data_IF_646913128610
#
_entry.id   IF_646913128610
#
_cell.length_a   1.000
_cell.length_b   1.000
_cell.length_c   1.000
_cell.angle_alpha   90.00
_cell.angle_beta   90.00
_cell.angle_gamma   90.00
#
_symmetry.space_group_name_H-M   'P 1'
#
loop_
_entity.id
_entity.type
_entity.pdbx_description
1 polymer ?
#
# COMPACT_ATOMS: atom_id res chain seq x y z
N UNK A 1 7.18 -0.44 -13.74
CA UNK A 1 6.36 0.54 -12.76
C UNK A 1 5.08 1.03 -13.65
N UNK A 2 3.78 1.25 -12.83
CA UNK A 2 2.66 1.89 -13.79
C UNK A 2 2.69 3.21 -13.40
N UNK A 3 1.93 4.26 -14.32
CA UNK A 3 1.64 5.44 -14.47
C UNK A 3 2.18 5.81 -12.91
N UNK A 4 1.61 5.78 -12.10
CA UNK A 4 1.26 5.95 -10.36
C UNK A 4 2.30 5.70 -9.24
N UNK A 5 3.68 4.80 -10.02
CA UNK A 5 4.78 4.82 -9.31
C UNK A 5 4.36 3.99 -7.75
N UNK A 6 2.95 3.85 -7.43
CA UNK A 6 2.75 3.63 -6.30
C UNK A 6 3.14 2.19 -5.87
N UNK A 7 3.27 1.53 -4.50
CA UNK A 7 3.11 -0.07 -4.18
C UNK A 7 1.95 -0.25 -3.50
N UNK A 8 1.71 -1.35 -3.43
CA UNK A 8 0.28 -2.19 -2.99
C UNK A 8 -0.23 -1.53 -1.60
N UNK A 9 0.81 -1.30 -0.49
CA UNK A 9 1.08 -0.77 0.30
C UNK A 9 0.50 1.21 0.17
N UNK A 10 1.06 1.76 -0.84
CA UNK A 10 0.51 3.28 -0.84
C UNK A 10 -1.12 2.85 -1.66
N UNK A 11 -1.17 2.14 -2.59
CA UNK A 11 -2.75 2.02 -2.51
C UNK A 11 -3.59 1.55 -1.77
N UNK A 12 -3.54 0.56 -0.57
CA UNK A 12 -4.48 0.52 0.26
C UNK A 12 -4.04 1.51 1.39
N UNK A 13 -3.10 2.41 1.56
CA UNK A 13 -3.26 3.44 2.75
C UNK A 13 -4.07 4.60 1.56
N UNK A 14 -4.23 4.53 0.48
CA UNK A 14 -5.36 5.42 -0.19
C UNK A 14 -6.95 5.27 0.20
N UNK A 15 -7.13 3.97 0.33
CA UNK A 15 -8.42 3.69 0.79
C UNK A 15 -8.34 4.34 2.76
N UNK A 16 -7.71 4.04 3.68
CA UNK A 16 -7.39 4.37 4.78
C UNK A 16 -7.68 5.75 4.93
N UNK A 17 -7.23 6.73 3.87
CA UNK A 17 -7.31 7.87 3.87
C UNK A 17 -9.02 8.85 3.81
N UNK A 18 -9.59 7.94 3.37
CA UNK A 18 -11.74 8.25 2.79
C UNK A 18 -11.71 8.47 4.00
N UNK A 19 -12.75 9.76 3.71
CA UNK A 19 -13.63 10.15 5.12
C UNK A 19 -13.78 8.49 5.87
N UNK A 20 -14.12 8.42 7.20
CA UNK A 20 -14.28 7.75 7.97
C UNK A 20 -15.92 6.84 7.41
N UNK A 21 -17.19 7.88 7.39
CA UNK A 21 -18.34 7.57 7.06
C UNK A 21 -18.50 6.82 5.81
N UNK A 22 -17.57 7.25 4.20
CA UNK A 22 -17.79 6.98 3.06
C UNK A 22 -17.22 6.05 3.08
N UNK A 23 -16.16 5.48 4.20
CA UNK A 23 -15.13 4.14 3.97
C UNK A 23 -16.44 2.97 4.45
N UNK A 24 -16.96 3.21 5.54
CA UNK A 24 -17.93 2.14 5.63
C UNK A 24 -18.81 2.19 5.03
N UNK A 25 -19.42 3.32 4.55
CA UNK A 25 -20.70 2.83 3.59
C UNK A 25 -20.49 2.43 1.98
N UNK A 26 -19.42 2.61 1.86
CA UNK A 26 -19.06 2.14 0.22
C UNK A 26 -18.79 0.37 0.35
N UNK A 27 -19.14 0.05 -0.92
CA UNK A 27 -18.67 -1.48 -0.80
C UNK A 27 -17.61 -1.90 -1.27
N UNK A 28 -17.15 -3.21 -1.62
CA UNK A 28 -15.52 -3.62 -1.31
C UNK A 28 -15.00 -2.69 -2.50
N UNK A 29 -15.45 -2.53 -4.01
CA UNK A 29 -15.07 -2.13 -4.78
C UNK A 29 -15.01 -0.82 -5.38
N UNK A 30 -16.14 -0.10 -4.49
CA UNK A 30 -16.39 1.86 -4.36
C UNK A 30 -15.27 2.06 -3.80
N UNK A 31 -14.44 1.46 -2.44
CA UNK A 31 -13.58 1.64 -1.90
C UNK A 31 -11.99 1.74 -2.87
N UNK A 32 -11.85 0.79 -3.47
CA UNK A 32 -10.67 0.59 -4.32
C UNK A 32 -11.02 1.78 -5.76
N UNK A 33 -12.22 2.21 -6.30
CA UNK A 33 -12.59 3.02 -7.01
C UNK A 33 -11.94 4.51 -6.50
N UNK A 34 -12.50 4.65 -5.29
CA UNK A 34 -12.25 5.88 -4.85
C UNK A 34 -11.06 6.61 -4.37
N UNK A 35 -10.06 5.06 -3.78
CA UNK A 35 -9.05 5.18 -4.02
C UNK A 35 -7.74 5.44 -4.88
N UNK A 36 -8.32 4.94 -5.93
CA UNK A 36 -7.72 4.63 -6.98
C UNK A 36 -8.20 6.72 -7.68
N UNK A 37 -9.41 7.10 -7.65
CA UNK A 37 -9.86 8.65 -8.13
C UNK A 37 -8.74 9.45 -7.18
N UNK A 38 -8.26 9.39 -6.10
CA UNK A 38 -7.23 9.90 -4.98
C UNK A 38 -6.06 10.03 -6.18
N UNK A 39 -5.46 8.93 -5.93
CA UNK A 39 -4.25 8.68 -6.51
C UNK A 39 -3.67 9.11 -7.74
N UNK A 40 -4.96 8.80 -9.06
CA UNK A 40 -4.68 9.46 -10.06
C UNK A 40 -4.71 11.14 -10.19
N UNK A 41 -5.76 11.71 -9.34
CA UNK A 41 -4.63 13.23 -8.78
C UNK A 41 -3.84 13.39 -8.10
N UNK A 42 -3.55 12.83 -6.98
CA UNK A 42 -2.55 13.12 -6.34
C UNK A 42 -0.90 12.73 -7.52
N UNK A 43 -1.22 11.78 -8.81
CA UNK A 43 -0.21 12.01 -9.17
C UNK A 43 -0.28 12.83 -10.66
N UNK A 44 -0.99 13.52 -10.79
CA UNK A 44 -1.16 14.70 -11.51
C UNK A 44 -1.60 14.07 -13.30
N UNK A 45 -2.53 12.74 -12.96
CA UNK A 45 -2.63 12.18 -14.23
C UNK A 45 -4.03 12.66 -14.88
N UNK A 46 -4.98 12.75 -13.93
CA UNK A 46 -6.65 13.65 -13.68
C UNK A 46 -6.90 14.44 -13.01
N UNK A 47 -7.15 15.50 -13.41
CA UNK A 47 -7.89 16.98 -12.43
C UNK A 47 -9.19 16.41 -11.68
N UNK A 48 -9.15 17.20 -10.90
CA UNK A 48 -10.61 16.88 -9.64
C UNK A 48 -11.70 17.41 -10.02
N UNK A 49 -11.20 18.42 -11.36
CA UNK A 49 -12.38 19.31 -12.17
C UNK A 49 -13.01 17.75 -13.59
N UNK A 50 -12.04 17.56 -13.73
CA UNK A 50 -11.91 16.24 -14.62
C UNK A 50 -13.01 15.40 -13.85
N UNK A 51 -12.45 14.65 -13.45
CA UNK A 51 -13.15 13.55 -12.31
C UNK A 51 -14.80 13.80 -12.02
N UNK A 52 -14.89 15.44 -11.54
CA UNK A 52 -16.36 15.88 -11.22
C UNK A 52 -17.34 15.86 -13.03
N UNK A 53 -16.59 16.26 -13.97
CA UNK A 53 -17.11 16.57 -15.45
C UNK A 53 -17.54 15.20 -15.91
N UNK A 54 -16.58 14.39 -15.42
CA UNK A 54 -16.66 13.09 -16.03
C UNK A 54 -16.09 13.07 -16.95
N UNK A 55 -15.51 14.04 -17.85
CA UNK A 55 -14.63 13.99 -18.92
C UNK A 55 -13.25 14.30 -18.82
N UNK A 56 -12.16 14.02 -19.88
CA UNK A 56 -11.25 14.80 -19.49
C UNK A 56 -11.30 16.46 -20.42
N UNK A 57 -11.11 17.55 -19.59
CA UNK A 57 -10.80 19.08 -19.99
C UNK A 57 -9.93 18.92 -20.35
N UNK A 58 -8.57 18.92 -20.71
CA UNK A 58 -6.82 19.01 -21.08
C UNK A 58 -6.61 17.40 -22.10
N UNK A 59 -5.63 17.68 -22.86
CA UNK A 59 -4.69 16.77 -23.23
C UNK A 59 -4.11 15.76 -21.69
N UNK A 60 -3.88 14.86 -21.88
CA UNK A 60 -3.49 13.97 -20.80
C UNK A 60 -1.75 13.87 -21.07
N UNK A 61 -1.66 13.83 -19.30
CA UNK A 61 -0.28 13.64 -19.38
C UNK A 61 0.50 12.48 -20.31
N UNK A 62 1.50 12.95 -20.77
CA UNK A 62 2.61 11.80 -21.12
C UNK A 62 2.97 10.59 -20.42
N UNK A 63 2.77 9.50 -20.60
CA UNK A 63 3.42 8.36 -19.92
C UNK A 63 4.56 7.55 -20.80
N UNK A 64 5.06 7.61 -19.30
CA UNK A 64 6.70 7.27 -19.80
C UNK A 64 6.77 5.31 -20.16
N UNK A 65 5.54 4.81 -19.73
CA UNK A 65 5.34 3.66 -20.53
C UNK A 65 3.71 2.84 -19.94
N UNK A 66 3.13 2.69 -21.06
CA UNK A 66 1.93 1.61 -20.79
C UNK A 66 2.34 0.40 -20.45
N UNK A 67 1.21 -0.37 -19.61
CA UNK A 67 1.44 -1.56 -19.72
C UNK A 67 0.58 -2.53 -21.17
N UNK A 68 1.37 -3.06 -21.66
CA UNK A 68 0.60 -4.26 -22.49
C UNK A 68 0.31 -5.56 -22.19
N UNK A 69 0.18 -6.55 -23.12
CA UNK A 69 -0.47 -7.89 -22.43
C UNK A 69 0.56 -8.70 -22.24
N UNK A 70 1.71 -8.16 -23.12
CA UNK A 70 3.25 -8.99 -22.96
C UNK A 70 3.84 -8.71 -21.63
N UNK A 71 3.11 -7.61 -20.77
CA UNK A 71 4.04 -7.02 -19.59
C UNK A 71 2.89 -8.17 -18.43
N UNK A 72 2.18 -8.47 -19.02
CA UNK A 72 1.34 -9.04 -17.94
C UNK A 72 2.36 -10.55 -17.10
N UNK A 73 2.66 -11.35 -17.44
CA UNK A 73 3.34 -12.69 -16.74
C UNK A 73 4.17 -11.46 -15.44
N UNK A 74 4.91 -10.52 -16.10
CA UNK A 74 5.91 -10.26 -15.32
C UNK A 74 5.12 -9.60 -14.22
N UNK A 75 4.15 -8.93 -14.55
CA UNK A 75 3.53 -7.74 -13.56
C UNK A 75 2.44 -9.01 -12.28
N UNK A 76 2.62 -10.33 -12.57
CA UNK A 76 1.91 -11.37 -11.95
C UNK A 76 2.73 -11.64 -10.82
N UNK A 77 4.14 -11.77 -11.22
CA UNK A 77 5.44 -11.92 -10.46
C UNK A 77 5.71 -11.15 -9.65
N UNK A 78 5.45 -9.86 -9.57
CA UNK A 78 6.14 -9.07 -8.53
C UNK A 78 5.78 -8.17 -7.10
N UNK A 79 5.08 -9.80 -7.26
CA UNK A 79 4.00 -9.92 -5.39
C UNK A 79 4.93 -10.33 -4.71
N UNK A 80 6.26 -10.04 -4.48
CA UNK A 80 7.55 -10.55 -3.43
C UNK A 80 7.81 -9.55 -2.93
N UNK A 81 7.37 -9.60 -1.52
CA UNK A 81 7.76 -8.13 -0.54
C UNK A 81 8.96 -8.65 0.07
N UNK A 82 9.96 -9.83 -0.01
CA UNK A 82 10.99 -10.57 0.39
C UNK A 82 11.97 -9.88 0.26
N UNK A 83 13.06 -9.62 0.84
CA UNK A 83 14.16 -8.91 0.48
C UNK A 83 15.68 -9.55 1.23
N UNK A 84 16.74 -9.56 0.87
CA UNK A 84 18.03 -10.08 1.33
C UNK A 84 17.87 -9.12 2.26
N UNK A 85 18.51 -10.33 3.96
CA UNK A 85 18.17 -10.12 4.68
C UNK A 85 19.79 -9.61 5.12
N UNK A 86 20.38 -8.31 5.91
CA UNK A 86 21.57 -7.69 5.68
C UNK A 86 21.72 -8.07 7.69
N UNK A 87 21.06 -8.26 8.07
CA UNK A 87 21.60 -8.87 9.70
C UNK A 87 20.80 -10.03 9.55
N UNK A 88 21.06 -10.90 10.75
CA UNK A 88 19.83 -11.82 11.42
C UNK A 88 18.62 -11.44 11.80
N UNK A 89 17.88 -12.23 12.05
CA UNK A 89 16.53 -11.75 12.98
C UNK A 89 16.42 -11.80 14.38
N UNK A 90 16.26 -10.83 14.87
CA UNK A 90 15.86 -9.93 16.08
C UNK A 90 15.29 -11.30 17.13
N UNK A 91 14.47 -12.13 16.83
CA UNK A 91 13.90 -12.70 17.37
C UNK A 91 14.43 -14.36 17.40
N UNK A 92 13.67 -15.74 17.40
CA UNK A 92 13.76 -16.77 17.30
C UNK A 92 12.08 -17.75 17.48
N UNK A 93 12.20 -18.75 17.24
CA UNK A 93 11.33 -19.78 17.27
C UNK A 93 10.97 -19.38 19.28
N UNK A 94 9.44 -19.46 19.52
CA UNK A 94 9.53 -19.51 21.02
C UNK A 94 9.56 -18.63 21.98
N UNK A 95 10.42 -17.58 21.01
CA UNK A 95 10.53 -15.85 22.54
C UNK A 95 9.39 -15.44 22.59
N UNK A 96 8.75 -15.72 23.72
CA UNK A 96 7.62 -14.44 24.13
C UNK A 96 8.12 -13.10 23.64
N UNK A 97 6.66 -12.82 23.11
CA UNK A 97 6.92 -11.20 22.39
C UNK A 97 6.23 -10.30 23.06
N UNK A 98 5.91 -8.89 23.11
CA UNK A 98 4.91 -8.08 23.33
C UNK A 98 5.07 -7.11 21.83
N UNK A 99 3.56 -7.05 21.53
CA UNK A 99 3.51 -5.90 19.95
C UNK A 99 3.94 -4.76 20.66
N UNK A 100 4.10 -3.91 19.88
CA UNK A 100 3.99 -1.87 20.08
C UNK A 100 2.67 -1.67 20.43
N UNK A 101 2.34 -1.00 20.82
CA UNK A 101 1.11 -0.37 20.91
C UNK A 101 1.40 1.40 20.33
N UNK A 102 1.11 1.30 18.90
CA UNK A 102 1.38 2.53 18.04
C UNK A 102 0.27 2.15 17.18
N UNK A 103 0.17 3.81 17.45
CA UNK A 103 -0.67 4.39 16.33
C UNK A 103 -0.47 5.27 15.15
N UNK A 104 0.16 4.60 14.25
CA UNK A 104 0.70 5.46 13.17
C UNK A 104 -0.19 6.87 12.27
N UNK A 105 -0.13 7.38 12.19
CA UNK A 105 -0.74 8.60 11.00
C UNK A 105 -1.27 8.20 9.95
N UNK A 106 -0.05 7.15 9.89
CA UNK A 106 0.43 6.64 8.29
C UNK A 106 -0.65 5.06 7.95
N UNK A 107 -0.38 4.40 6.78
CA UNK A 107 -0.72 3.09 6.63
C UNK A 107 0.48 2.04 7.61
N UNK A 108 -0.90 1.20 8.59
CA UNK A 108 0.09 -0.20 8.82
C UNK A 108 -0.54 -1.90 8.87
N UNK A 109 0.16 -2.39 8.88
CA UNK A 109 -0.17 -3.70 8.80
C UNK A 109 -0.41 -4.55 10.27
N UNK A 110 0.06 -3.32 11.88
CA UNK A 110 -0.42 -3.97 12.87
C UNK A 110 -1.65 -3.86 12.86
N UNK A 111 -2.75 -4.89 12.81
CA UNK A 111 -3.91 -4.16 13.42
C UNK A 111 -4.31 -3.81 14.88
N UNK A 112 -5.66 -3.15 15.11
CA UNK A 112 -5.26 -2.65 16.20
C UNK A 112 -5.70 -3.27 17.88
N UNK A 113 -6.58 -4.61 17.77
CA UNK A 113 -6.73 -5.81 18.37
C UNK A 113 -5.15 -6.39 18.27
N UNK A 114 -4.36 -6.32 17.87
CA UNK A 114 -2.73 -6.84 18.06
C UNK A 114 -2.05 -6.26 19.22
N UNK A 115 -2.50 -4.90 19.05
CA UNK A 115 -1.38 -3.97 19.31
C UNK A 115 -1.03 -4.18 21.22
N UNK A 116 -0.19 -3.99 21.68
CA UNK A 116 -0.16 -4.04 23.04
C UNK A 116 -0.19 -5.49 23.66
N UNK A 117 0.02 -6.40 22.84
CA UNK A 117 -0.57 -8.00 23.38
C UNK A 117 0.70 -8.65 23.07
N UNK A 118 0.54 -9.73 24.40
CA UNK A 118 1.62 -10.82 24.70
C UNK A 118 1.20 -12.02 23.78
N UNK A 119 2.05 -12.70 22.49
CA UNK A 119 2.44 -13.42 22.42
C UNK A 119 3.69 -14.45 21.90
N UNK A 120 3.91 -15.36 21.34
CA UNK A 120 4.93 -16.15 21.28
C UNK A 120 5.42 -16.57 19.50
N UNK A 121 6.56 -15.86 19.57
CA UNK A 121 6.86 -16.09 18.42
C UNK A 121 6.87 -17.67 17.34
N UNK A 122 6.06 -17.97 16.16
CA UNK A 122 5.60 -18.76 16.48
C UNK A 122 6.40 -19.66 14.73
N UNK A 123 7.16 -18.92 13.75
CA UNK A 123 7.66 -18.69 13.22
C UNK A 123 8.89 -17.60 12.86
N UNK A 124 10.06 -17.85 11.47
CA UNK A 124 10.70 -16.68 11.04
C UNK A 124 10.13 -16.91 9.92
N UNK A 125 9.71 -15.90 8.86
CA UNK A 125 9.26 -15.83 7.37
C UNK A 125 9.91 -15.05 6.52
N UNK A 126 11.42 -14.38 7.04
CA UNK A 126 12.04 -13.91 6.13
C UNK A 126 12.26 -12.24 6.79
N UNK A 127 12.95 -11.57 5.74
CA UNK A 127 13.06 -10.00 6.00
C UNK A 127 12.02 -9.64 4.51
N UNK A 128 11.24 -8.84 5.29
CA UNK A 128 9.93 -8.07 4.43
C UNK A 128 10.35 -6.46 4.40
N UNK A 129 9.31 -6.07 2.99
CA UNK A 129 9.44 -4.59 3.22
C UNK A 129 8.40 -4.35 4.71
N UNK A 130 8.77 -3.19 4.68
CA UNK A 130 8.10 -2.22 6.31
C UNK A 130 6.67 -1.49 5.69
N UNK A 131 5.39 -2.10 5.77
CA UNK A 131 4.65 -1.40 4.86
C UNK A 131 4.31 -0.07 5.46
N UNK A 132 4.68 0.58 6.06
CA UNK A 132 4.51 1.92 7.12
C UNK A 132 5.67 2.65 6.13
N UNK A 133 6.54 2.48 5.85
CA UNK A 133 7.33 3.56 5.03
C UNK A 133 7.53 2.78 3.50
N UNK A 134 7.03 1.73 2.64
CA UNK A 134 6.70 1.69 1.78
C UNK A 134 5.32 2.42 1.30
N UNK A 135 4.53 2.53 1.85
CA UNK A 135 3.03 2.89 2.04
C UNK A 135 3.45 4.71 1.33
N UNK A 136 3.77 5.55 1.89
CA UNK A 136 4.52 6.34 1.58
C UNK A 136 5.34 7.11 0.72
N UNK A 137 6.17 5.79 0.21
CA UNK A 137 7.76 5.94 -0.57
C UNK A 137 8.94 6.26 0.23
N UNK A 138 9.01 6.22 1.42
CA UNK A 138 10.12 6.38 2.82
C UNK A 138 11.39 5.12 2.33
N UNK A 139 11.03 3.95 1.37
CA UNK A 139 11.74 3.01 0.92
C UNK A 139 11.51 1.67 1.81
N UNK A 140 11.86 0.47 1.63
CA UNK A 140 11.49 -0.82 1.46
C UNK A 140 11.55 -0.96 3.12
N UNK A 141 12.77 -0.19 3.52
CA UNK A 141 13.01 -0.68 5.52
C UNK A 141 12.76 -1.95 5.89
N UNK A 142 13.25 -2.62 5.11
CA UNK A 142 12.80 -4.04 5.51
C UNK A 142 13.61 -4.74 6.83
#
# INVERSE_FOLDING_TARGET
>A
QCACQSTIDGGRASLETLPPLTYLAASYYQRWFLGLEKRVVAHGLVGEDEIKAGKSLRPGRGLNRKLTVADIPRVLTRGNYERPASVPARFKEGDRVKTRNINPATHTRLPRYARGKLGTVEAIRGCHVYPDTAATGAGDNP
#
